data_IF_224830835612
#
_entry.id   IF_224830835612
#
_cell.length_a   1.000
_cell.length_b   1.000
_cell.length_c   1.000
_cell.angle_alpha   90.00
_cell.angle_beta   90.00
_cell.angle_gamma   90.00
#
_symmetry.space_group_name_H-M   'P 1'
#
loop_
_entity.id
_entity.type
_entity.pdbx_description
1 polymer ?
#
# COMPACT_ATOMS: atom_id res chain seq x y z
N UNK A 1 -17.91 6.10 0.45
CA UNK A 1 -16.74 7.23 1.42
C UNK A 1 -15.57 6.69 1.47
N UNK A 2 -14.64 7.81 0.63
CA UNK A 2 -13.19 6.39 0.80
C UNK A 2 -12.75 6.66 2.32
N UNK A 3 -12.19 5.27 2.56
CA UNK A 3 -11.15 5.59 3.90
C UNK A 3 -9.80 6.22 4.09
N UNK A 4 -9.10 5.78 3.02
CA UNK A 4 -7.93 5.52 2.81
C UNK A 4 -7.34 5.76 1.06
N UNK A 5 -6.12 5.76 1.12
CA UNK A 5 -5.86 5.79 -1.13
C UNK A 5 -4.59 5.10 -0.78
N UNK A 6 -4.45 3.98 -2.07
CA UNK A 6 -3.08 3.42 -2.36
C UNK A 6 -2.62 4.20 -3.09
N UNK A 7 -1.10 4.29 -3.35
CA UNK A 7 -0.79 4.56 -4.46
C UNK A 7 1.03 3.94 -4.35
N UNK A 8 1.33 3.70 -6.10
CA UNK A 8 2.73 3.04 -6.20
C UNK A 8 3.62 4.50 -6.79
N UNK A 9 5.03 4.40 -6.37
CA UNK A 9 5.85 5.04 -6.53
C UNK A 9 6.92 4.49 -6.97
N UNK A 10 7.30 4.89 -7.99
CA UNK A 10 8.72 4.39 -8.92
C UNK A 10 9.98 5.75 -8.67
N UNK A 11 10.90 4.70 -8.15
CA UNK A 11 12.41 5.72 -7.71
C UNK A 11 13.78 4.79 -7.35
N UNK A 12 14.72 5.14 -8.14
CA UNK A 12 16.33 4.67 -8.06
C UNK A 12 16.08 3.06 -8.11
N UNK A 13 14.95 2.90 -9.25
CA UNK A 13 15.31 1.40 -9.80
C UNK A 13 14.29 0.48 -9.35
N UNK A 14 13.61 0.92 -7.91
CA UNK A 14 12.66 0.04 -7.14
C UNK A 14 10.96 0.30 -7.02
N UNK A 15 10.10 -0.20 -6.77
CA UNK A 15 8.74 0.18 -6.75
C UNK A 15 8.42 0.13 -4.71
N UNK A 16 7.41 1.32 -4.40
CA UNK A 16 6.93 1.48 -3.37
C UNK A 16 5.72 1.55 -3.17
N UNK A 17 5.18 0.59 -2.31
CA UNK A 17 3.71 0.83 -2.01
C UNK A 17 4.20 2.14 -0.86
N UNK A 18 2.79 2.97 -0.93
CA UNK A 18 2.00 4.10 0.34
C UNK A 18 0.57 3.79 0.02
N UNK A 19 0.19 3.83 1.46
CA UNK A 19 -1.45 4.16 1.58
C UNK A 19 -1.31 5.12 2.86
N UNK A 20 -2.48 5.81 2.46
CA UNK A 20 -2.79 6.96 3.15
C UNK A 20 -4.30 7.16 3.76
N UNK A 21 -4.30 7.19 4.72
CA UNK A 21 -5.72 7.46 5.54
C UNK A 21 -6.16 8.93 5.06
N UNK A 22 -7.43 8.79 5.23
CA UNK A 22 -8.18 10.33 5.10
C UNK A 22 -8.57 10.77 6.10
N UNK A 23 -8.70 11.99 7.09
CA UNK A 23 -8.62 12.89 8.09
C UNK A 23 -9.69 12.68 8.07
N UNK A 24 -11.21 12.38 7.71
CA UNK A 24 -12.59 12.21 7.58
C UNK A 24 -12.46 10.38 8.26
N UNK A 25 -11.28 10.36 8.18
CA UNK A 25 -11.36 8.42 8.82
C UNK A 25 -11.12 8.53 10.33
N UNK A 26 -9.95 9.39 10.65
CA UNK A 26 -9.06 9.27 11.36
C UNK A 26 -9.84 10.28 12.51
N UNK A 27 -11.01 11.40 11.99
CA UNK A 27 -11.38 11.78 13.08
C UNK A 27 -12.76 11.31 13.86
N UNK A 28 -13.02 9.98 13.16
CA UNK A 28 -13.86 9.55 13.73
C UNK A 28 -13.70 8.12 14.66
N UNK A 29 -12.69 7.35 14.54
CA UNK A 29 -11.62 5.85 14.47
C UNK A 29 -10.37 6.14 15.47
N UNK A 30 -10.89 5.69 16.33
CA UNK A 30 -9.21 5.82 17.87
C UNK A 30 -7.90 5.15 17.17
N UNK A 31 -7.95 3.84 16.26
CA UNK A 31 -7.09 3.32 15.75
C UNK A 31 -7.06 2.55 14.71
N UNK A 32 -6.31 1.94 13.73
CA UNK A 32 -6.67 1.37 12.53
C UNK A 32 -5.35 0.34 12.60
N UNK A 33 -5.36 -1.05 11.47
CA UNK A 33 -4.24 -1.50 11.21
C UNK A 33 -4.16 -0.87 9.36
N UNK A 34 -3.12 -0.77 9.28
CA UNK A 34 -2.73 -0.83 8.08
C UNK A 34 -1.43 -1.46 7.31
N UNK A 35 -2.09 -2.18 5.69
CA UNK A 35 -0.86 -3.05 5.35
C UNK A 35 -0.57 -2.44 4.00
N UNK A 36 0.07 -2.18 3.28
CA UNK A 36 0.64 -2.10 2.10
C UNK A 36 1.65 -2.92 1.48
N UNK A 37 1.28 -3.58 -0.03
CA UNK A 37 2.94 -4.26 -0.83
C UNK A 37 3.04 -3.59 -2.15
N UNK A 38 3.66 -4.11 -2.93
CA UNK A 38 3.91 -4.08 -4.26
C UNK A 38 3.03 -6.24 -4.65
N UNK A 39 2.58 -5.85 -5.66
CA UNK A 39 1.70 -6.98 -6.67
C UNK A 39 2.91 -7.00 -7.95
N UNK A 40 2.76 -8.34 -8.13
CA UNK A 40 3.97 -8.30 -9.28
C UNK A 40 2.99 -9.42 -10.31
N UNK A 41 2.67 -9.12 -11.23
CA UNK A 41 1.30 -9.62 -12.18
C UNK A 41 2.21 -10.48 -12.78
N UNK A 42 3.35 -10.96 -13.07
CA UNK A 42 3.95 -11.91 -13.46
C UNK A 42 4.18 -13.19 -12.46
N UNK A 43 4.01 -12.93 -11.45
CA UNK A 43 4.36 -13.64 -10.01
C UNK A 43 3.10 -13.52 -8.99
N UNK A 44 2.33 -14.63 -9.44
CA UNK A 44 1.39 -14.87 -8.32
C UNK A 44 1.13 -15.25 -7.12
N UNK A 45 2.72 -15.39 -6.21
CA UNK A 45 2.74 -15.67 -4.61
C UNK A 45 3.73 -14.88 -4.31
N UNK A 46 4.14 -13.76 -4.72
CA UNK A 46 5.09 -12.81 -3.84
C UNK A 46 4.80 -11.61 -3.67
N UNK A 47 4.56 -11.56 -2.33
CA UNK A 47 4.93 -9.69 -1.53
C UNK A 47 6.01 -9.15 -1.37
N UNK A 48 5.91 -8.51 -2.99
CA UNK A 48 6.96 -7.55 -2.67
C UNK A 48 6.97 -6.12 -1.67
N UNK A 49 8.06 -5.73 -1.18
CA UNK A 49 7.96 -4.26 -0.66
C UNK A 49 6.82 -4.15 0.36
N UNK A 50 6.72 -5.52 1.16
CA UNK A 50 5.48 -5.53 2.15
C UNK A 50 5.96 -4.66 3.69
N UNK A 51 4.52 -3.94 4.08
CA UNK A 51 4.39 -3.54 5.09
C UNK A 51 3.66 -3.66 5.94
N UNK A 52 3.87 -3.60 7.07
CA UNK A 52 2.47 -3.85 8.36
C UNK A 52 2.52 -3.18 9.12
N UNK A 53 1.56 -2.50 9.76
CA UNK A 53 1.38 -1.59 11.02
C UNK A 53 0.29 -1.95 12.01
N UNK A 54 -0.17 -2.48 13.08
CA UNK A 54 -1.40 -2.85 13.76
C UNK A 54 -1.22 -1.91 15.04
N UNK A 55 -2.75 -1.74 14.94
CA UNK A 55 -3.23 -0.46 16.18
C UNK A 55 -2.33 0.74 16.16
N UNK A 56 -2.96 1.63 15.01
CA UNK A 56 -1.81 2.46 14.36
C UNK A 56 -2.75 3.48 14.76
N UNK A 57 -2.31 5.04 15.06
CA UNK A 57 -2.57 6.31 14.81
C UNK A 57 -2.22 7.07 13.57
N UNK A 58 -1.26 6.28 12.54
CA UNK A 58 -0.55 7.20 11.83
C UNK A 58 -1.57 6.94 10.69
N UNK A 59 -1.19 8.13 9.85
CA UNK A 59 -1.76 8.76 8.68
C UNK A 59 -1.69 8.22 7.62
N UNK A 60 -0.24 7.69 7.69
CA UNK A 60 0.28 6.91 6.24
C UNK A 60 1.47 5.89 6.72
N UNK A 61 1.60 4.79 6.24
CA UNK A 61 2.26 3.77 5.94
C UNK A 61 3.20 3.75 4.21
N UNK A 62 4.54 3.50 4.55
CA UNK A 62 5.55 3.10 3.10
C UNK A 62 6.09 1.81 3.61
N UNK A 63 5.66 1.02 2.40
CA UNK A 63 6.41 0.08 1.69
C UNK A 63 7.77 -0.04 1.94
N UNK A 64 8.90 -1.11 2.12
CA UNK A 64 10.18 -0.73 1.36
C UNK A 64 10.14 -1.02 -0.18
N UNK A 65 11.52 -0.96 -0.48
CA UNK A 65 11.62 -1.13 -1.88
C UNK A 65 11.58 -2.49 -2.32
N UNK A 66 10.86 -2.58 -3.29
CA UNK A 66 10.27 -3.67 -4.17
C UNK A 66 11.29 -3.72 -5.44
N UNK A 67 12.34 -4.89 -5.72
CA UNK A 67 13.09 -5.00 -6.97
C UNK A 67 11.83 -5.50 -7.69
N UNK A 68 11.33 -4.70 -8.28
CA UNK A 68 9.81 -5.32 -9.47
C UNK A 68 10.19 -4.40 -10.61
N UNK A 69 10.46 -3.92 -11.05
CA UNK A 69 10.77 -2.40 -11.84
C UNK A 69 11.08 -2.78 -13.20
N UNK A 70 11.19 -4.20 -13.40
CA UNK A 70 10.97 -4.89 -14.59
C UNK A 70 9.82 -5.86 -15.34
N UNK A 71 8.85 -5.61 -14.20
CA UNK A 71 7.46 -6.21 -14.39
C UNK A 71 6.92 -5.45 -14.32
N UNK A 72 5.54 -5.55 -14.97
CA UNK A 72 3.92 -4.99 -14.66
C UNK A 72 3.41 -5.39 -13.20
N UNK A 73 3.56 -4.42 -12.16
CA UNK A 73 3.01 -4.02 -10.66
C UNK A 73 1.95 -3.53 -10.81
N UNK A 74 1.41 -3.40 -9.69
CA UNK A 74 0.16 -2.70 -8.69
C UNK A 74 0.64 -2.52 -7.40
N UNK A 75 0.58 -1.43 -6.98
CA UNK A 75 0.30 -1.25 -5.24
C UNK A 75 -1.02 -1.56 -4.77
N UNK A 76 -1.08 -2.70 -3.61
CA UNK A 76 -1.82 -3.05 -2.92
C UNK A 76 -2.16 -2.72 -1.36
N UNK A 77 -2.92 -1.73 -0.90
CA UNK A 77 -3.12 -2.09 0.74
C UNK A 77 -4.98 -2.01 1.40
N UNK A 78 -4.70 -1.92 2.21
CA UNK A 78 -5.53 -2.55 3.53
C UNK A 78 -5.48 -1.55 4.72
N UNK A 79 -6.88 -0.56 5.15
CA UNK A 79 -6.98 -0.15 5.90
C UNK A 79 -8.26 -0.98 6.98
N UNK A 80 -7.63 -1.53 7.85
CA UNK A 80 -8.97 -2.58 8.89
C UNK A 80 -9.56 -3.69 7.82
N UNK A 81 -8.71 -4.04 7.04
CA UNK A 81 -9.27 -5.43 5.96
C UNK A 81 -10.14 -5.08 5.00
N UNK A 82 -10.01 -3.65 4.98
CA UNK A 82 -10.68 -2.64 3.68
C UNK A 82 -9.71 -2.41 2.79
N UNK A 83 -9.59 -2.97 1.96
CA UNK A 83 -8.70 -2.78 0.75
C UNK A 83 -8.66 -2.05 -0.40
N UNK A 84 -8.18 -1.36 -1.00
CA UNK A 84 -7.83 -0.79 -2.70
C UNK A 84 -6.05 -1.22 -3.16
N UNK A 85 -6.45 -0.98 -4.60
CA UNK A 85 -5.39 -1.30 -5.08
C UNK A 85 -5.30 -0.23 -6.47
N UNK A 86 -4.17 0.03 -6.97
CA UNK A 86 -3.79 1.08 -7.64
C UNK A 86 -3.95 0.63 -9.02
N UNK A 87 -4.63 0.75 -10.19
CA UNK A 87 -3.71 0.38 -11.65
C UNK A 87 -2.73 0.03 -11.63
N UNK A 88 -2.57 -1.13 -12.93
CA UNK A 88 -1.28 -1.97 -13.16
C UNK A 88 -0.43 -0.95 -14.03
N UNK A 89 1.13 -0.94 -13.73
CA UNK A 89 1.67 -0.07 -14.26
C UNK A 89 2.72 -1.54 -14.96
N UNK A 90 2.73 -1.24 -16.57
CA UNK A 90 3.79 -1.39 -17.30
C UNK A 90 4.27 -0.49 -18.39
#
# INVERSE_FOLDING_TARGET
MEAASVKQYYGCGYNYAYIYVWQQYRDTHSSWDLYVKIVNESDSGTDYGQATVNKTTRSELWGPAANTSKYCTHATGYLNSTGGSTSSVC
#
